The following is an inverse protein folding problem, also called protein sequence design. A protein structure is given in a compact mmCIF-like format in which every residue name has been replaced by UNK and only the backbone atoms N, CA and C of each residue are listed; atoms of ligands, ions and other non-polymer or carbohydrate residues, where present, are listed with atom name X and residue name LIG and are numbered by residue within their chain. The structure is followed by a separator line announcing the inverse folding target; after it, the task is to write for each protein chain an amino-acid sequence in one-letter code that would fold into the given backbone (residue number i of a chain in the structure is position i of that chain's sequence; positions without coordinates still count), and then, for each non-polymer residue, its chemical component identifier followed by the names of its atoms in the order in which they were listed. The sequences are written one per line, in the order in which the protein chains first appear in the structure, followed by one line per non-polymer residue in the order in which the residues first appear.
data_IF_504413053715
#
_entry.id   IF_504413053715
#
_cell.length_a   1.000
_cell.length_b   1.000
_cell.length_c   1.000
_cell.angle_alpha   90.00
_cell.angle_beta   90.00
_cell.angle_gamma   90.00
#
_symmetry.space_group_name_H-M   'P 1'
#
loop_
_entity.id
_entity.type
_entity.pdbx_description
1 polymer ?
#
# COMPACT_ATOMS: atom_id res chain seq x y z
N UNK A 1 21.21 22.61 -16.05
CA UNK A 1 20.36 21.39 -16.05
C UNK A 1 20.61 20.85 -14.86
N UNK A 2 18.99 20.76 -13.37
CA UNK A 2 20.08 19.88 -12.28
C UNK A 2 18.79 18.51 -12.45
N UNK A 3 19.23 17.36 -12.97
CA UNK A 3 18.43 15.96 -13.38
C UNK A 3 17.94 16.06 -11.75
N UNK A 4 16.26 16.20 -12.48
CA UNK A 4 15.45 15.41 -11.21
C UNK A 4 15.51 14.40 -10.56
N UNK A 5 16.56 13.09 -10.88
CA UNK A 5 16.26 11.50 -10.19
C UNK A 5 15.42 12.05 -9.33
N UNK A 6 13.88 11.83 -9.25
CA UNK A 6 13.36 11.79 -8.28
C UNK A 6 13.11 9.88 -7.78
N UNK A 7 14.31 9.97 -7.20
CA UNK A 7 14.39 8.45 -6.30
C UNK A 7 13.24 8.18 -5.80
N UNK A 8 12.48 7.71 -6.87
CA UNK A 8 11.16 6.84 -6.38
C UNK A 8 11.84 5.60 -5.77
N UNK A 9 11.89 5.74 -4.69
CA UNK A 9 12.19 4.78 -3.70
C UNK A 9 11.24 3.46 -4.02
N UNK A 10 11.76 2.41 -4.18
CA UNK A 10 10.83 1.40 -4.89
C UNK A 10 10.76 0.89 -3.28
N UNK A 11 9.74 0.87 -2.98
CA UNK A 11 9.29 0.56 -1.62
C UNK A 11 8.45 -0.85 -2.04
N UNK A 12 9.61 -1.65 -2.67
CA UNK A 12 8.77 -3.09 -2.50
C UNK A 12 8.30 -3.37 -1.10
N UNK A 13 7.34 -4.43 -0.78
CA UNK A 13 6.08 -5.32 0.58
C UNK A 13 5.90 -6.36 0.29
N UNK A 14 6.31 -7.22 0.88
CA UNK A 14 5.15 -8.44 0.87
C UNK A 14 3.98 -8.29 0.81
N UNK A 15 2.99 -8.78 0.32
CA UNK A 15 1.66 -8.45 0.46
C UNK A 15 0.87 -9.52 2.15
N UNK A 16 1.97 -9.86 2.64
CA UNK A 16 1.31 -10.14 4.01
C UNK A 16 2.09 -9.32 4.84
N UNK A 17 3.27 -8.01 4.96
CA UNK A 17 3.51 -7.58 5.74
C UNK A 17 2.42 -6.48 5.31
N UNK A 18 2.11 -6.02 4.29
CA UNK A 18 1.22 -4.89 4.03
C UNK A 18 -0.37 -5.34 4.24
N UNK A 19 -0.65 -6.55 4.56
CA UNK A 19 -1.82 -7.10 5.07
C UNK A 19 -1.83 -6.61 6.71
N UNK A 20 -0.47 -7.50 7.75
CA UNK A 20 -0.96 -7.35 9.01
C UNK A 20 0.22 -5.90 9.19
N UNK A 21 0.64 -5.11 8.88
CA UNK A 21 1.05 -3.56 9.42
C UNK A 21 -0.06 -2.72 8.92
N UNK A 22 -0.54 -2.96 7.82
CA UNK A 22 -1.07 -1.48 6.97
C UNK A 22 -2.79 -1.76 6.91
N UNK A 23 -3.16 -2.92 6.43
CA UNK A 23 -4.50 -3.11 6.17
C UNK A 23 -5.56 -3.67 7.34
N UNK A 24 -4.80 -4.75 8.00
CA UNK A 24 -5.74 -5.14 9.25
C UNK A 24 -5.47 -4.07 10.45
N UNK A 25 -4.94 -3.29 10.38
CA UNK A 25 -4.98 -2.11 11.53
C UNK A 25 -5.74 -0.75 11.42
N UNK A 26 -5.54 -0.44 9.57
CA UNK A 26 -6.62 0.50 9.35
C UNK A 26 -7.89 -0.20 9.54
N UNK A 27 -8.03 -1.49 9.10
CA UNK A 27 -9.92 -2.18 9.40
C UNK A 27 -10.08 -2.31 10.97
N UNK A 28 -9.02 -2.27 11.89
CA UNK A 28 -9.19 -2.36 13.37
C UNK A 28 -9.84 -0.94 13.42
N UNK A 29 -8.77 0.23 13.12
CA UNK A 29 -9.90 1.18 13.06
C UNK A 29 -10.79 1.66 12.16
N UNK A 30 -11.33 1.11 11.82
CA UNK A 30 -12.59 1.45 10.91
C UNK A 30 -13.34 0.45 11.88
N UNK A 31 -13.25 -0.06 12.80
CA UNK A 31 -14.15 -1.39 13.24
C UNK A 31 -14.83 -2.65 12.31
N UNK A 32 -13.72 -2.60 11.60
CA UNK A 32 -14.22 -3.79 10.49
C UNK A 32 -13.37 -5.39 10.42
N UNK A 33 -13.81 -6.35 10.42
CA UNK A 33 -13.20 -7.60 10.87
C UNK A 33 -11.75 -7.73 9.87
N UNK A 34 -10.78 -7.75 10.19
CA UNK A 34 -9.75 -8.32 9.41
C UNK A 34 -9.47 -8.73 8.30
N UNK A 35 -8.59 -8.71 7.32
CA UNK A 35 -8.59 -9.87 6.63
C UNK A 35 -7.53 -11.14 6.56
N UNK A 36 -8.54 -12.53 6.12
CA UNK A 36 -7.53 -13.43 6.51
C UNK A 36 -6.65 -13.21 5.24
N UNK A 37 -5.06 -13.68 5.39
CA UNK A 37 -4.12 -13.61 4.46
C UNK A 37 -4.60 -14.64 2.68
N UNK A 38 -5.78 -15.69 2.85
CA UNK A 38 -6.18 -16.27 1.32
C UNK A 38 -6.94 -15.33 0.84
N UNK A 39 -7.98 -14.32 1.59
CA UNK A 39 -9.12 -13.71 0.99
C UNK A 39 -8.24 -12.78 0.42
N UNK A 40 -7.13 -11.89 1.07
CA UNK A 40 -6.31 -10.89 0.73
C UNK A 40 -5.63 -10.67 -0.69
N UNK A 41 -4.94 -12.49 -0.89
CA UNK A 41 -4.27 -12.91 -2.37
C UNK A 41 -5.06 -13.30 -2.81
N UNK A 42 -6.69 -13.70 -3.03
CA UNK A 42 -7.50 -13.76 -3.71
C UNK A 42 -8.10 -11.95 -4.64
N UNK A 43 -8.13 -11.13 -3.68
CA UNK A 43 -8.21 -9.79 -3.68
C UNK A 43 -7.27 -9.03 -5.35
N UNK A 44 -5.95 -9.69 -4.57
CA UNK A 44 -4.79 -9.11 -5.30
C UNK A 44 -4.34 -9.91 -6.50
N UNK A 45 -4.85 -10.43 -6.85
CA UNK A 45 -5.03 -11.27 -8.61
C UNK A 45 -5.86 -11.13 -8.80
N UNK A 46 -7.54 -10.80 -8.60
CA UNK A 46 -8.36 -9.98 -9.40
C UNK A 46 -8.11 -8.50 -9.83
N UNK A 47 -7.35 -7.86 -8.52
CA UNK A 47 -7.03 -6.20 -8.69
C UNK A 47 -5.86 -6.03 -10.12
N UNK A 48 -4.87 -7.21 -9.99
CA UNK A 48 -3.82 -6.79 -10.63
C UNK A 48 -3.68 -7.70 -11.62
N UNK A 49 -5.21 -8.38 -12.26
CA UNK A 49 -5.52 -9.16 -13.27
C UNK A 49 -4.12 -10.55 -13.43
N UNK A 50 -3.50 -11.08 -12.20
CA UNK A 50 -2.40 -11.94 -11.59
C UNK A 50 -2.91 -13.62 -12.15
N UNK A 51 -2.46 -14.47 -13.25
CA UNK A 51 -2.62 -15.13 -13.32
C UNK A 51 -2.20 -16.15 -12.19
N UNK A 52 -1.44 -15.84 -11.20
CA UNK A 52 -0.53 -16.67 -10.65
C UNK A 52 0.55 -16.88 -10.38
N UNK A 53 0.91 -16.27 -11.27
CA UNK A 53 2.72 -16.50 -11.89
C UNK A 53 3.36 -15.56 -10.95
N UNK A 54 4.45 -16.27 -10.13
CA UNK A 54 5.30 -15.37 -9.11
C UNK A 54 4.90 -15.20 -7.72
N UNK A 55 4.05 -15.81 -7.45
CA UNK A 55 3.42 -16.56 -5.82
C UNK A 55 5.01 -16.99 -5.27
N UNK A 56 5.00 -16.17 -3.44
CA UNK A 56 6.02 -16.46 -3.09
C UNK A 56 5.20 -17.15 -1.97
N UNK A 57 6.21 -18.45 -1.34
CA UNK A 57 5.60 -19.56 -0.31
C UNK A 57 6.12 -18.70 0.88
N UNK A 58 5.61 -18.04 2.07
CA UNK A 58 6.43 -18.50 3.73
C UNK A 58 5.88 -19.76 4.33
N UNK A 59 6.65 -20.42 4.90
CA UNK A 59 6.50 -21.72 5.86
C UNK A 59 6.12 -20.84 7.40
N UNK A 60 5.31 -20.73 7.58
CA UNK A 60 5.07 -20.03 9.07
C UNK A 60 5.49 -20.96 10.24
N UNK A 61 5.71 -21.08 11.50
CA UNK A 61 6.37 -21.80 12.20
C UNK A 61 5.32 -23.00 12.99
N UNK A 62 4.04 -22.57 12.51
CA UNK A 62 3.11 -23.76 12.75
C UNK A 62 2.67 -24.57 11.32
N UNK A 63 3.77 -24.92 10.62
CA UNK A 63 4.15 -25.35 8.89
C UNK A 63 2.71 -24.93 8.32
N UNK A 64 2.66 -24.03 8.16
CA UNK A 64 1.54 -23.73 7.10
C UNK A 64 2.23 -22.63 6.08
N UNK A 65 1.74 -23.30 4.93
CA UNK A 65 2.19 -22.39 4.01
C UNK A 65 1.46 -21.60 3.48
N UNK A 66 1.61 -19.85 3.60
CA UNK A 66 1.17 -19.06 3.50
C UNK A 66 1.51 -18.34 1.80
N UNK A 67 0.83 -17.97 1.02
CA UNK A 67 0.90 -17.62 -0.25
C UNK A 67 1.65 -16.00 -0.27
N UNK A 68 2.36 -15.30 -1.06
CA UNK A 68 2.37 -14.11 -1.34
C UNK A 68 2.70 -13.14 -2.49
N UNK A 69 2.67 -12.29 -2.57
CA UNK A 69 3.03 -11.73 -3.59
C UNK A 69 4.10 -10.49 -2.66
N UNK A 70 5.27 -10.24 -3.81
CA UNK A 70 5.88 -8.71 -3.62
C UNK A 70 5.25 -7.55 -4.24
N UNK A 71 5.15 -6.63 -3.81
CA UNK A 71 3.69 -5.87 -3.98
C UNK A 71 4.38 -4.49 -4.23
N UNK A 72 4.77 -3.42 -5.54
CA UNK A 72 5.43 -2.06 -5.72
C UNK A 72 4.24 -1.02 -4.72
N UNK A 73 4.88 0.19 -4.88
CA UNK A 73 3.84 1.10 -4.37
C UNK A 73 2.66 1.37 -5.55
N UNK A 74 2.84 1.01 -6.43
CA UNK A 74 0.86 1.82 -6.77
C UNK A 74 0.87 0.75 -6.64
N UNK A 75 1.05 -0.59 -7.14
CA UNK A 75 0.18 -2.31 -6.95
C UNK A 75 -0.73 -2.34 -5.13
N UNK A 76 0.40 -1.40 -4.59
CA UNK A 76 -0.54 -1.07 -3.02
C UNK A 76 -0.92 -0.68 -2.77
N UNK A 77 -1.04 0.38 -3.32
CA UNK A 77 -1.91 1.38 -3.72
C UNK A 77 -3.30 1.61 -4.48
N UNK A 78 -3.30 0.30 -5.59
CA UNK A 78 -3.97 -0.06 -6.21
C UNK A 78 -5.46 -1.08 -5.48
N UNK A 79 -4.50 -2.42 -4.90
CA UNK A 79 -5.13 -3.09 -4.25
C UNK A 79 -5.87 -2.46 -2.99
N UNK A 80 -5.18 -1.35 -2.08
CA UNK A 80 -5.69 -0.74 -1.39
C UNK A 80 -6.81 0.39 -1.60
N UNK A 81 -7.18 0.66 -2.59
CA UNK A 81 -8.07 1.10 -2.96
C UNK A 81 -9.54 0.38 -2.91
N UNK A 82 -9.03 -0.83 -2.99
CA UNK A 82 -10.58 -1.97 -3.25
C UNK A 82 -11.08 -2.12 -1.57
N UNK A 83 -10.81 -1.39 -0.64
CA UNK A 83 -10.67 -1.27 0.79
C UNK A 83 -11.68 -0.79 0.77
N UNK A 84 -12.73 -0.65 1.68
CA UNK A 84 -13.62 0.40 2.37
C UNK A 84 -13.08 2.11 2.64
N UNK A 85 -14.28 2.79 2.25
CA UNK A 85 -13.66 4.24 2.42
C UNK A 85 -12.78 4.73 3.58
N UNK A 86 -13.17 4.20 4.82
CA UNK A 86 -12.44 4.72 5.81
C UNK A 86 -10.89 3.90 5.98
N UNK A 87 -10.96 2.95 5.46
CA UNK A 87 -9.90 1.86 5.54
C UNK A 87 -8.85 2.86 4.63
N UNK A 88 -9.36 2.72 3.25
CA UNK A 88 -8.77 3.60 1.84
C UNK A 88 -7.83 4.67 2.98
N UNK A 89 -8.76 5.64 3.31
CA UNK A 89 -8.48 6.75 3.74
C UNK A 89 -7.13 6.42 4.98
N UNK A 90 -7.06 5.59 5.83
CA UNK A 90 -5.82 5.47 6.67
C UNK A 90 -5.02 4.77 5.85
N UNK A 91 -5.33 3.53 5.32
CA UNK A 91 -3.96 2.93 4.01
C UNK A 91 -3.36 4.12 3.18
N UNK A 92 -3.92 4.89 2.46
CA UNK A 92 -3.03 6.16 1.79
C UNK A 92 -2.59 6.93 2.74
N UNK A 93 -2.62 7.28 3.79
CA UNK A 93 -2.55 8.34 4.56
C UNK A 93 -0.87 7.68 5.05
N UNK A 94 -0.90 6.44 5.66
CA UNK A 94 0.32 5.57 6.10
C UNK A 94 1.07 5.24 4.95
N UNK A 95 0.68 5.13 3.68
CA UNK A 95 1.55 4.90 2.50
C UNK A 95 2.45 6.54 2.20
N UNK A 96 1.49 7.47 2.08
CA UNK A 96 1.84 8.56 2.01
C UNK A 96 3.01 9.21 2.74
N UNK A 97 2.75 8.98 4.38
CA UNK A 97 3.85 8.79 5.40
C UNK A 97 4.90 8.36 5.38
N UNK A 98 5.04 6.89 4.88
CA UNK A 98 6.00 6.13 4.35
C UNK A 98 7.15 6.93 2.78
N UNK A 99 6.32 7.28 2.09
CA UNK A 99 6.65 7.94 0.96
C UNK A 99 7.07 9.59 0.83
N UNK A 100 6.73 9.72 2.61
CA UNK A 100 7.43 11.59 2.83
C UNK A 100 6.66 12.31 1.82
N UNK A 101 5.98 12.05 1.35
CA UNK A 101 4.91 13.07 0.33
C UNK A 101 3.91 13.73 0.85
N UNK A 102 4.38 15.01 1.48
CA UNK A 102 3.43 16.00 2.18
C UNK A 102 2.59 16.48 1.48
N UNK A 103 1.27 16.15 1.09
CA UNK A 103 0.46 16.94 0.40
C UNK A 103 0.27 18.13 1.29
N UNK A 104 0.72 19.21 0.47
CA UNK A 104 -0.05 20.75 1.23
C UNK A 104 -1.81 20.17 1.79
N UNK A 105 -1.68 20.56 3.17
CA UNK A 105 -3.31 20.19 3.13
C UNK A 105 -4.03 21.23 3.16
N UNK A 106 -3.85 22.41 2.70
CA UNK A 106 -4.66 23.78 2.59
C UNK A 106 -3.51 24.87 1.41
N UNK A 107 -4.74 24.93 0.59
CA UNK A 107 -3.99 26.07 -0.90
C UNK A 107 -3.29 26.94 -0.16
N UNK A 108 -3.26 27.67 0.67
CA UNK A 108 -1.76 28.67 1.11
C UNK A 108 -1.01 28.06 0.83
N UNK A 109 -0.77 26.57 1.47
CA UNK A 109 0.82 25.75 1.34
C UNK A 109 0.72 24.97 -0.08
N UNK A 110 -0.54 24.57 -0.90
CA UNK A 110 0.02 24.72 -2.14
C UNK A 110 0.56 25.60 -3.52
N UNK A 111 0.07 26.74 -2.79
CA UNK A 111 0.56 28.11 -3.76
C UNK A 111 1.86 28.63 -2.94
N UNK A 112 2.48 28.60 -1.95
CA UNK A 112 4.21 28.33 -1.71
C UNK A 112 4.83 26.99 -2.34
N UNK A 113 4.34 26.20 -2.53
CA UNK A 113 4.70 24.94 -3.40
C UNK A 113 5.35 25.28 -4.57
N UNK A 114 4.26 25.90 -5.45
CA UNK A 114 4.14 26.49 -6.81
C UNK A 114 5.36 27.56 -6.88
N UNK A 115 4.97 28.85 -5.94
CA UNK A 115 5.78 29.84 -6.14
C UNK A 115 7.17 29.69 -5.42
N UNK A 116 7.55 29.21 -5.20
CA UNK A 116 9.37 28.30 -5.29
C UNK A 116 10.22 28.18 -6.35
N UNK A 117 9.48 27.85 -7.35
CA UNK A 117 10.08 27.56 -8.57
C UNK A 117 9.67 28.84 -9.37
N UNK A 118 10.52 30.05 -9.58
CA UNK A 118 10.46 31.08 -9.92
C UNK A 118 11.93 32.05 -10.02
#
# INVERSE_FOLDING_TARGET
MKEMISVDHEISMSSLDFLNNIINPARAEAGEVPHEPRKFLAKIEDELELDGTGKKFRLNNNQTRTAYYDLDFDQMMLVGMRESKAVRRSVLARLKAMHGIQIPRTLPEALRFCGKTG
#
